data_IF_649309109080
#
_entry.id   IF_649309109080
#
_cell.length_a   1.000
_cell.length_b   1.000
_cell.length_c   1.000
_cell.angle_alpha   90.00
_cell.angle_beta   90.00
_cell.angle_gamma   90.00
#
_symmetry.space_group_name_H-M   'P 1'
#
loop_
_entity.id
_entity.type
_entity.pdbx_description
1 polymer ?
#
# COMPACT_ATOMS: atom_id res chain seq x y z
N UNK A 1 33.12 -12.59 -4.24
CA UNK A 1 31.90 -12.38 -3.36
C UNK A 1 31.27 -10.80 -4.08
N UNK A 2 30.23 -10.67 -4.75
CA UNK A 2 29.93 -9.57 -5.29
C UNK A 2 28.67 -8.99 -4.50
N UNK A 3 28.91 -7.91 -3.68
CA UNK A 3 28.05 -7.35 -2.59
C UNK A 3 26.59 -6.33 -3.79
N UNK A 4 25.56 -7.58 -3.78
CA UNK A 4 24.42 -6.92 -4.81
C UNK A 4 24.22 -5.89 -3.85
N UNK A 5 24.62 -4.52 -4.37
CA UNK A 5 23.87 -3.40 -3.60
C UNK A 5 21.89 -4.03 -3.13
N UNK A 6 21.77 -3.74 -2.19
CA UNK A 6 20.15 -3.98 -1.80
C UNK A 6 18.84 -3.40 -3.00
N UNK A 7 19.65 -2.62 -3.69
CA UNK A 7 18.75 -1.78 -4.81
C UNK A 7 18.73 -2.61 -5.94
N UNK A 8 19.72 -3.18 -6.78
CA UNK A 8 19.94 -3.27 -7.89
C UNK A 8 19.30 -4.72 -8.20
N UNK A 9 18.87 -5.47 -9.58
CA UNK A 9 18.34 -6.69 -10.31
C UNK A 9 18.96 -8.08 -9.24
N UNK A 10 18.29 -8.96 -8.61
CA UNK A 10 18.46 -10.01 -8.46
C UNK A 10 18.02 -11.53 -8.70
N UNK A 11 18.73 -11.65 -10.28
CA UNK A 11 18.44 -12.76 -10.48
C UNK A 11 18.61 -13.82 -9.76
N UNK A 12 19.71 -14.34 -8.99
CA UNK A 12 19.60 -15.46 -7.73
C UNK A 12 18.77 -15.60 -7.22
N UNK A 13 17.64 -14.44 -6.69
CA UNK A 13 16.51 -14.64 -5.52
C UNK A 13 15.07 -14.76 -6.49
N UNK A 14 15.67 -14.15 -7.84
CA UNK A 14 14.27 -14.47 -8.70
C UNK A 14 14.44 -16.04 -9.36
N UNK A 15 15.07 -16.38 -9.22
CA UNK A 15 15.15 -17.99 -9.81
C UNK A 15 14.88 -18.73 -8.46
N UNK A 16 15.50 -18.36 -6.92
CA UNK A 16 14.52 -19.10 -6.17
C UNK A 16 13.51 -19.20 -6.00
N UNK A 17 12.81 -17.66 -6.07
CA UNK A 17 11.58 -17.51 -5.92
C UNK A 17 10.54 -18.42 -7.25
N UNK A 18 11.28 -19.42 -7.71
CA UNK A 18 10.21 -20.06 -9.21
C UNK A 18 10.16 -18.78 -10.35
N UNK A 19 10.43 -17.87 -10.75
CA UNK A 19 10.28 -16.90 -11.76
C UNK A 19 9.16 -16.58 -11.13
N UNK A 20 8.90 -16.01 -10.04
CA UNK A 20 7.54 -15.53 -9.50
C UNK A 20 6.54 -16.29 -9.06
N UNK A 21 6.13 -17.76 -9.48
CA UNK A 21 5.09 -18.82 -8.88
C UNK A 21 5.43 -18.76 -7.36
N UNK A 22 6.42 -19.16 -6.70
CA UNK A 22 6.60 -19.03 -5.16
C UNK A 22 6.52 -17.80 -4.60
N UNK A 23 7.46 -16.80 -5.57
CA UNK A 23 6.71 -15.32 -4.67
C UNK A 23 5.18 -15.41 -4.44
N UNK A 24 4.28 -15.44 -5.54
CA UNK A 24 3.01 -15.06 -5.50
C UNK A 24 2.41 -16.30 -3.92
N UNK A 25 2.62 -17.80 -4.03
CA UNK A 25 2.98 -18.44 -2.95
C UNK A 25 3.10 -17.91 -1.81
N UNK A 26 4.20 -17.29 -1.32
CA UNK A 26 4.42 -16.62 -0.22
C UNK A 26 3.99 -15.64 0.17
N UNK A 27 3.27 -14.74 -0.94
CA UNK A 27 3.05 -13.59 -0.35
C UNK A 27 1.19 -13.95 0.13
N UNK A 28 0.53 -14.81 -0.49
CA UNK A 28 -0.36 -15.07 -0.39
C UNK A 28 -1.10 -15.70 1.30
N UNK A 29 0.32 -16.52 1.58
CA UNK A 29 0.62 -17.02 2.77
C UNK A 29 0.61 -15.80 3.83
N UNK A 30 1.65 -15.08 3.80
CA UNK A 30 2.27 -13.77 4.68
C UNK A 30 0.88 -13.03 4.15
N UNK A 31 -0.01 -12.97 3.87
CA UNK A 31 -1.57 -12.06 3.54
C UNK A 31 -2.08 -12.37 4.12
N UNK A 32 -2.47 -13.59 4.02
CA UNK A 32 -3.64 -14.56 5.10
C UNK A 32 -2.88 -14.60 6.65
N UNK A 33 -1.97 -14.64 6.87
CA UNK A 33 -1.37 -14.08 8.53
C UNK A 33 -1.32 -13.15 8.61
N UNK A 34 -1.44 -11.90 7.59
CA UNK A 34 -1.23 -10.60 8.26
C UNK A 34 -3.23 -9.91 8.78
N UNK A 35 -4.13 -10.67 7.76
CA UNK A 35 -5.30 -10.41 7.77
C UNK A 35 -5.52 -10.94 9.12
N UNK A 36 -5.17 -11.57 9.52
CA UNK A 36 -5.40 -12.79 10.73
C UNK A 36 -4.99 -11.42 11.87
N UNK A 37 -4.14 -10.95 12.22
CA UNK A 37 -2.73 -10.62 12.79
C UNK A 37 -3.34 -8.96 13.14
N UNK A 38 -4.19 -8.89 14.51
CA UNK A 38 -4.70 -8.10 15.32
C UNK A 38 -4.01 -6.47 15.11
N UNK A 39 -2.57 -6.59 15.17
CA UNK A 39 -1.71 -5.23 14.91
C UNK A 39 -1.68 -4.95 13.59
N UNK A 40 -2.10 -5.76 12.34
CA UNK A 40 -2.00 -5.67 11.17
C UNK A 40 -3.25 -5.15 10.58
N UNK A 41 -4.46 -6.28 10.52
CA UNK A 41 -5.32 -6.21 9.93
C UNK A 41 -5.84 -4.67 9.71
N UNK A 42 -6.28 -4.04 10.70
CA UNK A 42 -6.85 -2.53 10.84
C UNK A 42 -6.80 -1.90 9.10
N UNK A 43 -4.79 -2.18 8.77
CA UNK A 43 -4.45 -1.48 7.97
C UNK A 43 -4.72 -1.66 6.62
N UNK A 44 -5.57 -2.61 6.60
CA UNK A 44 -6.30 -3.73 5.00
C UNK A 44 -7.93 -3.44 5.45
N UNK A 45 -8.37 -2.54 6.40
CA UNK A 45 -9.91 -2.51 6.20
C UNK A 45 -10.63 -1.93 4.73
N UNK A 46 -11.48 -2.75 3.92
CA UNK A 46 -11.94 -2.59 2.85
C UNK A 46 -11.01 -2.68 2.04
N UNK A 47 -9.68 -2.92 1.83
CA UNK A 47 -9.06 -3.72 0.87
C UNK A 47 -9.00 -5.11 0.75
N UNK A 48 -9.31 -5.62 -0.78
CA UNK A 48 -9.37 -6.79 -0.73
C UNK A 48 -7.73 -7.34 -0.66
N UNK A 49 -8.00 -8.46 -0.28
CA UNK A 49 -6.58 -9.15 0.73
C UNK A 49 -5.67 -9.73 -1.47
N UNK A 50 -6.32 -9.84 -1.99
CA UNK A 50 -5.88 -10.36 -3.88
C UNK A 50 -5.16 -8.77 -4.29
N UNK A 51 -5.73 -7.91 -4.00
CA UNK A 51 -5.12 -6.62 -4.58
C UNK A 51 -4.11 -6.31 -3.86
N UNK A 52 -3.81 -6.22 -2.37
CA UNK A 52 -2.41 -5.80 -2.14
C UNK A 52 -1.55 -7.07 -2.22
N UNK A 53 -1.83 -8.50 -2.49
CA UNK A 53 -0.91 -9.34 -2.61
C UNK A 53 -0.39 -9.01 -4.34
N UNK A 54 -1.38 -8.12 -5.05
CA UNK A 54 -0.63 -8.41 -6.74
C UNK A 54 0.05 -6.70 -6.74
N UNK A 55 -0.11 -5.94 -5.75
CA UNK A 55 0.83 -4.82 -5.51
C UNK A 55 1.83 -5.33 -4.92
N UNK A 56 2.47 -6.02 -3.66
CA UNK A 56 3.52 -6.86 -3.48
C UNK A 56 4.14 -7.59 -4.57
N UNK A 57 3.64 -8.22 -5.22
CA UNK A 57 4.06 -9.01 -6.25
C UNK A 57 4.94 -8.19 -7.33
N UNK A 58 4.46 -7.38 -8.14
CA UNK A 58 4.75 -6.12 -8.62
C UNK A 58 5.62 -5.46 -8.22
N UNK A 59 5.56 -4.85 -7.20
CA UNK A 59 6.62 -4.07 -6.67
C UNK A 59 8.18 -5.14 -6.55
N UNK A 60 8.02 -6.25 -5.99
CA UNK A 60 8.73 -6.90 -5.59
C UNK A 60 9.83 -7.93 -7.07
N UNK A 61 8.89 -7.92 -7.96
CA UNK A 61 9.11 -8.50 -8.93
C UNK A 61 9.96 -7.05 -9.83
N UNK A 62 9.49 -6.03 -9.92
CA UNK A 62 10.37 -5.10 -10.25
C UNK A 62 11.95 -4.75 -9.49
N UNK A 63 11.66 -5.29 -8.34
CA UNK A 63 12.99 -5.28 -7.89
C UNK A 63 14.23 -6.20 -8.16
N UNK A 64 13.76 -7.70 -8.15
CA UNK A 64 14.45 -8.63 -8.54
C UNK A 64 14.82 -8.74 -9.94
N UNK A 65 13.99 -8.34 -10.93
CA UNK A 65 14.32 -8.35 -12.14
C UNK A 65 14.72 -7.01 -12.75
N UNK A 66 14.69 -6.29 -12.07
CA UNK A 66 15.22 -4.64 -12.81
C UNK A 66 13.96 -4.00 -13.47
N UNK A 67 12.64 -4.99 -14.00
CA UNK A 67 11.84 -4.10 -14.92
C UNK A 67 10.83 -3.10 -14.48
N UNK A 68 10.67 -2.39 -15.61
CA UNK A 68 10.11 -1.31 -15.15
C UNK A 68 8.39 -1.91 -14.87
N UNK A 69 7.77 -2.57 -14.51
CA UNK A 69 6.54 -2.83 -14.35
C UNK A 69 5.55 -2.83 -13.78
N UNK A 70 6.22 -1.88 -12.44
CA UNK A 70 5.34 -1.48 -10.94
C UNK A 70 4.94 -0.31 -11.27
N UNK A 71 3.29 -0.13 -11.79
CA UNK A 71 3.21 1.33 -11.64
C UNK A 71 1.97 1.49 -10.38
N UNK A 72 3.22 1.46 -9.32
CA UNK A 72 2.26 1.70 -7.89
C UNK A 72 2.94 2.74 -7.27
N UNK A 73 2.14 3.12 -6.36
CA UNK A 73 2.87 4.12 -5.73
C UNK A 73 4.56 4.17 -4.51
N UNK A 74 5.31 4.79 -4.85
CA UNK A 74 6.24 4.74 -3.84
C UNK A 74 5.92 4.27 -1.99
N UNK A 75 6.45 3.97 -1.58
CA UNK A 75 6.25 3.20 -0.27
C UNK A 75 5.90 4.69 0.86
N UNK A 76 6.76 5.90 0.55
CA UNK A 76 6.49 7.02 1.30
C UNK A 76 4.80 7.21 0.91
N UNK A 77 4.72 7.88 -0.41
CA UNK A 77 2.73 7.35 -0.72
C UNK A 77 2.10 6.46 -0.25
N UNK A 78 2.63 5.38 -0.40
CA UNK A 78 1.45 3.91 -0.59
C UNK A 78 1.01 3.89 1.32
N UNK A 79 2.25 4.59 1.88
CA UNK A 79 2.08 4.23 3.49
C UNK A 79 1.60 5.80 4.25
N UNK A 80 1.02 7.07 3.21
CA UNK A 80 1.62 8.16 3.77
C UNK A 80 0.43 8.34 5.52
N UNK A 81 -0.76 7.86 5.27
CA UNK A 81 -1.44 7.91 5.93
C UNK A 81 -1.77 7.18 7.07
N UNK A 82 -0.29 5.67 7.25
CA UNK A 82 -0.45 5.11 7.97
C UNK A 82 0.35 5.37 9.12
N UNK A 83 0.01 5.48 10.32
CA UNK A 83 1.26 5.56 11.53
C UNK A 83 1.72 4.25 11.73
N UNK A 84 3.00 4.30 11.39
CA UNK A 84 3.74 2.71 11.32
C UNK A 84 5.07 2.64 12.45
N UNK A 85 5.16 2.00 13.37
CA UNK A 85 6.18 2.38 14.67
C UNK A 85 7.16 1.38 13.83
N UNK A 86 8.55 1.77 14.31
CA UNK A 86 9.76 0.52 14.04
C UNK A 86 8.82 -0.58 14.79
N UNK A 87 8.52 -0.62 15.72
CA UNK A 87 7.80 -1.89 16.51
C UNK A 87 6.99 -2.62 15.30
N UNK A 88 6.22 -2.02 14.82
CA UNK A 88 5.00 -2.80 13.88
C UNK A 88 5.46 -2.88 12.69
N UNK A 89 6.56 -1.91 12.20
CA UNK A 89 7.48 -2.79 10.97
C UNK A 89 8.14 -3.85 11.13
N UNK A 90 8.99 -3.70 12.69
CA UNK A 90 10.23 -4.86 12.62
C UNK A 90 8.88 -6.92 12.90
N UNK A 91 7.55 -6.43 13.52
CA UNK A 91 6.81 -7.53 13.58
C UNK A 91 6.34 -8.02 12.46
N UNK A 92 5.93 -7.11 11.91
CA UNK A 92 5.48 -7.33 9.86
C UNK A 92 6.79 -7.96 9.25
N UNK A 93 7.60 -7.63 9.26
CA UNK A 93 8.73 -8.20 8.83
C UNK A 93 9.48 -10.15 9.45
N UNK A 94 9.17 -9.96 11.07
CA UNK A 94 9.24 -10.91 11.32
C UNK A 94 8.35 -11.82 10.69
N UNK A 95 7.06 -11.56 10.43
CA UNK A 95 6.10 -11.90 9.96
C UNK A 95 6.57 -13.07 8.59
N UNK A 96 7.07 -11.80 7.33
CA UNK A 96 7.25 -12.28 6.43
C UNK A 96 8.61 -13.10 6.52
N UNK A 97 9.60 -13.29 7.20
CA UNK A 97 10.43 -13.96 7.47
C UNK A 97 10.37 -15.50 7.90
N UNK A 98 8.99 -15.32 8.47
CA UNK A 98 8.65 -16.47 8.96
C UNK A 98 8.37 -17.58 7.53
N UNK A 99 7.43 -16.55 7.04
CA UNK A 99 6.87 -17.60 5.41
C UNK A 99 7.83 -17.67 4.51
N UNK A 100 8.57 -17.16 4.34
CA UNK A 100 10.04 -17.02 3.65
C UNK A 100 10.63 -18.34 4.27
N UNK A 101 10.92 -18.52 5.21
CA UNK A 101 11.12 -19.72 5.91
C UNK A 101 10.45 -21.12 5.79
N UNK A 102 9.54 -21.06 5.82
CA UNK A 102 8.52 -21.60 5.75
C UNK A 102 8.40 -22.38 4.70
N UNK A 103 8.23 -21.66 3.28
CA UNK A 103 8.57 -21.86 1.78
C UNK A 103 9.77 -22.30 1.58
N UNK A 104 10.91 -22.67 2.12
CA UNK A 104 12.48 -23.34 2.57
C UNK A 104 13.52 -22.16 1.17
N UNK A 105 13.18 -21.20 1.36
CA UNK A 105 14.16 -20.02 0.85
C UNK A 105 15.23 -20.36 1.58
N UNK A 106 16.37 -20.12 1.19
CA UNK A 106 17.40 -20.32 1.64
C UNK A 106 17.91 -19.07 2.26
N UNK A 107 18.53 -19.35 3.39
CA UNK A 107 18.56 -18.45 4.59
C UNK A 107 19.53 -17.01 4.03
N UNK A 108 20.56 -17.49 3.57
CA UNK A 108 21.28 -15.94 2.42
C UNK A 108 20.23 -15.41 2.03
N UNK A 109 19.22 -16.07 1.20
CA UNK A 109 18.66 -15.10 0.20
C UNK A 109 17.14 -14.33 1.46
N UNK A 110 16.64 -14.68 2.66
CA UNK A 110 15.92 -14.90 3.51
C UNK A 110 16.36 -13.08 3.91
N UNK A 111 18.09 -13.13 4.53
CA UNK A 111 18.96 -11.80 4.64
C UNK A 111 19.12 -11.17 3.35
N UNK A 112 18.99 -11.49 2.08
CA UNK A 112 19.30 -10.46 1.70
C UNK A 112 17.37 -9.87 1.18
N UNK A 113 16.32 -10.42 1.64
CA UNK A 113 15.13 -9.97 1.47
C UNK A 113 14.94 -8.94 2.55
N UNK A 114 15.69 -9.41 3.50
CA UNK A 114 14.88 -8.49 5.02
C UNK A 114 15.98 -7.30 4.50
N UNK A 115 17.13 -7.09 4.10
CA UNK A 115 18.25 -5.97 3.68
C UNK A 115 17.38 -4.99 2.63
N UNK A 116 16.51 -5.65 1.52
CA UNK A 116 15.94 -4.59 0.66
C UNK A 116 14.72 -4.49 1.57
N UNK A 117 13.75 -4.83 1.82
CA UNK A 117 13.17 -4.32 2.56
C UNK A 117 13.20 -3.12 3.86
N UNK A 118 14.52 -3.08 4.44
CA UNK A 118 15.01 -2.10 5.55
C UNK A 118 15.36 -1.51 4.61
N UNK A 119 15.79 -1.00 3.45
CA UNK A 119 15.98 0.17 2.56
C UNK A 119 14.42 1.01 2.98
N UNK A 120 13.48 0.33 2.73
CA UNK A 120 12.32 1.59 2.76
C UNK A 120 11.82 1.76 4.22
N UNK A 121 12.53 0.93 5.44
CA UNK A 121 12.09 1.35 6.44
C UNK A 121 12.18 3.07 6.89
N UNK A 122 13.00 4.15 6.12
CA UNK A 122 12.79 5.53 6.31
C UNK A 122 11.89 6.17 5.58
N UNK A 123 11.35 5.56 4.40
CA UNK A 123 9.94 6.52 4.16
C UNK A 123 8.36 5.50 4.62
N UNK A 124 8.39 4.56 5.13
CA UNK A 124 7.37 3.71 6.18
C UNK A 124 6.97 4.39 7.47
N UNK A 125 7.69 4.49 8.06
CA UNK A 125 8.13 4.52 9.75
C UNK A 125 7.78 5.59 10.10
N UNK A 126 6.59 5.87 10.54
CA UNK A 126 6.43 7.44 11.29
C UNK A 126 5.83 7.63 12.36
N UNK A 127 6.19 8.61 13.28
CA UNK A 127 5.07 8.69 14.58
C UNK A 127 3.86 9.44 14.13
N UNK A 128 3.34 10.17 12.84
CA UNK A 128 2.21 10.88 12.33
C UNK A 128 2.20 10.58 11.10
N UNK A 129 0.66 10.76 10.45
CA UNK A 129 0.84 10.76 8.77
C UNK A 129 1.43 12.42 8.32
N UNK A 130 2.08 11.63 7.63
CA UNK A 130 2.45 12.38 6.02
C UNK A 130 1.61 12.43 4.78
N UNK A 131 1.49 13.98 4.52
CA UNK A 131 0.97 14.23 3.07
C UNK A 131 1.46 13.46 1.79
N UNK A 132 0.94 13.01 0.88
CA UNK A 132 1.28 12.83 -0.41
C UNK A 132 1.74 13.41 -1.15
N UNK A 133 2.70 13.47 -1.60
CA UNK A 133 3.61 14.46 -2.57
C UNK A 133 3.23 13.94 -3.85
N UNK A 134 2.24 14.96 -4.82
CA UNK A 134 2.55 14.71 -6.24
C UNK A 134 2.65 15.33 -6.99
N UNK A 135 3.82 15.66 -7.60
CA UNK A 135 4.05 16.70 -8.90
C UNK A 135 5.20 17.53 -7.90
N UNK A 136 5.53 17.55 -6.34
CA UNK A 136 6.39 18.71 -5.61
C UNK A 136 5.06 18.81 -4.69
N UNK A 137 3.69 18.94 -4.79
CA UNK A 137 2.60 19.29 -4.00
C UNK A 137 2.65 18.51 -3.18
N UNK A 138 2.28 19.13 -1.76
CA UNK A 138 1.17 18.34 -0.61
C UNK A 138 -0.18 18.24 -0.59
N UNK A 139 -1.01 17.00 -1.05
CA UNK A 139 -1.63 17.03 -0.88
C UNK A 139 -2.26 17.03 0.54
N UNK A 140 -3.93 17.98 0.97
CA UNK A 140 -3.84 17.67 2.14
C UNK A 140 -4.15 16.01 3.07
N UNK A 141 -4.33 15.78 4.21
CA UNK A 141 -4.13 14.67 4.73
C UNK A 141 -5.53 14.04 5.15
N UNK A 142 -6.69 15.04 5.29
CA UNK A 142 -7.82 14.88 5.62
C UNK A 142 -8.78 15.69 4.71
N UNK A 143 -9.96 15.64 4.45
CA UNK A 143 -10.87 16.22 4.06
C UNK A 143 -11.70 15.98 2.72
N UNK A 144 -12.46 16.80 2.16
CA UNK A 144 -12.84 16.74 0.58
C UNK A 144 -12.34 17.21 -0.70
N UNK A 145 -12.53 16.91 -1.90
CA UNK A 145 -12.17 17.12 -2.71
C UNK A 145 -13.62 17.64 -3.16
N UNK A 146 -13.89 18.15 -4.47
CA UNK A 146 -15.28 18.76 -5.12
C UNK A 146 -14.81 17.98 -6.56
N UNK A 147 -15.75 16.86 -7.64
CA UNK A 147 -15.51 17.03 -8.71
C UNK A 147 -17.01 16.77 -9.09
N UNK A 148 -17.03 17.10 -10.75
CA UNK A 148 -18.22 16.40 -11.71
C UNK A 148 -17.58 14.73 -12.45
N UNK A 149 -18.82 14.18 -12.23
CA UNK A 149 -18.74 12.67 -12.85
C UNK A 149 -19.23 13.07 -14.30
N UNK A 150 -17.65 12.02 -14.63
CA UNK A 150 -17.70 11.89 -16.23
C UNK A 150 -19.10 10.28 -16.46
N UNK A 151 -18.94 9.95 -15.30
CA UNK A 151 -19.37 8.39 -15.46
C UNK A 151 -20.42 8.30 -13.98
N UNK A 152 -21.54 7.99 -14.47
CA UNK A 152 -22.63 8.10 -13.24
C UNK A 152 -22.50 6.67 -12.44
N UNK A 153 -22.39 6.72 -10.57
CA UNK A 153 -22.07 5.89 -9.92
C UNK A 153 -23.09 6.12 -8.88
N UNK A 154 -22.58 5.22 -7.54
CA UNK A 154 -23.61 5.37 -6.31
C UNK A 154 -23.09 6.09 -5.00
N UNK A 155 -23.42 7.11 -4.24
CA UNK A 155 -23.27 7.12 -3.13
C UNK A 155 -22.61 6.27 -1.95
N UNK A 156 -21.37 6.61 -1.54
CA UNK A 156 -20.74 5.37 -0.69
C UNK A 156 -21.11 5.49 0.82
N UNK A 157 -22.19 6.76 0.72
CA UNK A 157 -22.77 6.70 2.22
C UNK A 157 -24.84 6.06 2.22
N UNK A 158 -25.35 6.88 1.30
CA UNK A 158 -26.89 6.40 1.00
C UNK A 158 -27.32 5.33 0.24
N UNK A 159 -26.43 5.22 -0.89
CA UNK A 159 -26.31 4.13 -1.94
C UNK A 159 -27.90 4.76 -2.85
N UNK A 160 -27.44 6.18 -2.62
CA UNK A 160 -28.53 6.83 -4.22
C UNK A 160 -27.69 6.58 -5.24
N UNK A 161 -28.41 6.80 -6.36
CA UNK A 161 -27.62 7.06 -7.92
C UNK A 161 -27.02 8.06 -7.64
N UNK A 162 -25.92 8.57 -8.50
CA UNK A 162 -25.36 10.01 -8.66
C UNK A 162 -25.13 9.90 -10.23
N UNK A 163 -25.71 10.61 -10.79
CA UNK A 163 -25.76 10.60 -12.35
C UNK A 163 -24.22 11.44 -12.75
N UNK A 164 -24.01 11.36 -14.30
CA UNK A 164 -23.01 12.20 -14.94
C UNK A 164 -23.49 13.55 -15.33
N UNK A 165 -22.39 14.40 -14.82
CA UNK A 165 -22.80 15.77 -14.80
C UNK A 165 -23.32 16.28 -13.17
N UNK A 166 -23.13 15.35 -12.36
CA UNK A 166 -23.81 15.71 -10.70
C UNK A 166 -22.37 16.05 -10.19
N UNK A 167 -22.06 17.26 -9.75
CA UNK A 167 -21.01 17.55 -8.83
C UNK A 167 -21.35 16.84 -7.75
N UNK A 168 -20.32 15.86 -7.11
CA UNK A 168 -19.98 15.35 -5.77
C UNK A 168 -19.03 15.42 -4.93
N UNK A 169 -18.83 15.64 -3.87
CA UNK A 169 -17.78 15.49 -3.10
C UNK A 169 -17.11 13.80 -3.14
N UNK A 170 -15.69 13.99 -2.77
CA UNK A 170 -14.41 12.72 -2.78
C UNK A 170 -13.58 13.06 -1.20
N UNK A 171 -13.81 11.79 -0.46
CA UNK A 171 -12.88 12.14 0.65
C UNK A 171 -11.34 11.60 -0.10
N UNK A 172 -10.74 12.81 0.22
CA UNK A 172 -9.55 12.86 -0.41
C UNK A 172 -8.43 11.48 0.11
N UNK A 173 -8.55 11.08 1.72
CA UNK A 173 -8.27 10.20 1.91
C UNK A 173 -8.66 8.39 1.15
N UNK A 174 -9.97 8.30 1.26
CA UNK A 174 -10.23 7.01 0.73
C UNK A 174 -10.86 6.80 -0.40
N UNK A 175 -10.93 7.93 -1.08
CA UNK A 175 -11.84 8.32 -2.55
C UNK A 175 -12.90 7.79 -2.23
N UNK A 176 -13.29 7.53 -1.52
CA UNK A 176 -15.28 7.59 -1.50
C UNK A 176 -16.16 8.62 -2.20
N UNK A 177 -16.95 8.62 -2.60
CA UNK A 177 -17.88 9.62 -2.74
C UNK A 177 -19.18 9.65 -2.30
N UNK A 178 -19.13 11.23 -1.84
CA UNK A 178 -20.48 11.58 -1.19
C UNK A 178 -21.25 12.25 -2.46
N UNK A 179 -22.83 12.12 -2.12
CA UNK A 179 -23.42 13.44 -3.10
C UNK A 179 -23.46 14.48 -1.51
N UNK A 180 -23.88 15.66 -2.37
CA UNK A 180 -24.01 16.61 -1.57
C UNK A 180 -25.00 16.74 -0.52
N UNK A 181 -25.85 15.68 -0.17
CA UNK A 181 -26.73 15.64 1.44
C UNK A 181 -25.90 14.99 2.36
N UNK A 182 -24.75 13.55 1.86
CA UNK A 182 -24.43 13.14 2.76
C UNK A 182 -22.73 13.36 2.80
N UNK A 183 -22.27 14.62 2.59
CA UNK A 183 -21.09 15.40 3.49
C UNK A 183 -21.47 16.02 4.60
N UNK A 184 -20.16 14.64 5.33
CA UNK A 184 -20.05 14.97 6.96
C UNK A 184 -20.00 16.62 7.02
N UNK A 185 -20.36 17.33 8.54
CA UNK A 185 -21.08 18.14 8.35
C UNK A 185 -19.58 19.12 9.29
N UNK A 186 -18.79 17.89 9.71
CA UNK A 186 -17.66 18.63 10.43
C UNK A 186 -16.37 19.50 8.98
N UNK A 187 -16.88 19.65 8.14
CA UNK A 187 -16.01 20.87 7.45
C UNK A 187 -16.32 21.88 6.43
N UNK A 188 -17.80 21.75 6.66
CA UNK A 188 -18.44 23.43 5.90
C UNK A 188 -17.75 24.61 6.34
N UNK A 189 -17.06 24.27 7.56
CA UNK A 189 -16.50 25.54 8.16
C UNK A 189 -14.84 25.74 7.54
N UNK A 190 -14.16 25.08 6.45
CA UNK A 190 -12.76 25.58 6.44
C UNK A 190 -12.92 26.54 5.17
N UNK A 191 -13.32 27.03 4.40
CA UNK A 191 -13.78 28.03 3.05
C UNK A 191 -14.58 28.94 3.66
N UNK A 192 -14.77 29.15 5.01
CA UNK A 192 -15.43 30.52 5.11
C UNK A 192 -14.43 31.50 6.47
N UNK A 193 -13.04 31.29 5.89
CA UNK A 193 -12.14 32.17 7.00
C UNK A 193 -11.39 32.37 6.60
#
# INVERSE_FOLDING_TARGET
MSSNAPLGPDPEMWEALDEGFKLLEILRDFYTRAYDDARLAPFFEGIPKEWVVHKQYSFMRSKFTGEKIYFGNRPRNAHHWMVISDELFDHREDLMERCLRDAKLPEHLVARWRALDEVFRKQIVKSVPLPRKISGQALPLEGYGQVTLEVGTLCDRCQAPLDTGESVHYHLRTGLIYCPTCLPEEQVMAEAG
#
